data_IF_494078581066
#
_entry.id   IF_494078581066
#
_cell.length_a   1.000
_cell.length_b   1.000
_cell.length_c   1.000
_cell.angle_alpha   90.00
_cell.angle_beta   90.00
_cell.angle_gamma   90.00
#
_symmetry.space_group_name_H-M   'P 1'
#
loop_
_entity.id
_entity.type
_entity.pdbx_description
1 polymer ?
#
# COMPACT_ATOMS: atom_id res chain seq x y z
N UNK A 1 7.83 -8.13 -5.15
CA UNK A 1 8.09 -6.75 -5.72
C UNK A 1 8.32 -5.54 -5.13
N UNK A 2 9.56 -4.60 -5.18
CA UNK A 2 9.71 -3.46 -4.84
C UNK A 2 9.30 -3.92 -3.02
N UNK A 3 9.33 -4.41 -2.04
CA UNK A 3 9.74 -4.57 -0.99
C UNK A 3 11.22 -4.90 -0.33
N UNK A 4 10.87 -4.46 0.82
CA UNK A 4 12.62 -4.41 1.67
C UNK A 4 13.01 -6.47 1.77
N UNK A 5 14.04 -6.14 2.09
CA UNK A 5 14.55 -7.44 2.09
C UNK A 5 14.58 -7.73 3.45
N UNK A 6 14.05 -8.63 4.08
CA UNK A 6 14.26 -9.64 5.89
C UNK A 6 15.07 -10.23 5.95
N UNK A 7 15.55 -9.84 6.68
CA UNK A 7 17.14 -11.02 6.59
C UNK A 7 16.42 -12.06 7.54
N UNK A 8 16.81 -13.74 7.31
CA UNK A 8 15.95 -14.51 7.89
C UNK A 8 15.55 -15.54 7.20
N UNK A 9 14.84 -14.55 5.98
CA UNK A 9 13.65 -15.09 5.49
C UNK A 9 13.60 -15.32 3.92
N UNK A 10 13.71 -16.86 3.42
CA UNK A 10 13.71 -17.46 2.05
C UNK A 10 13.15 -16.56 1.25
N UNK A 11 12.69 -14.99 0.80
CA UNK A 11 12.17 -14.99 -0.69
C UNK A 11 13.12 -14.46 -1.43
N UNK A 12 12.85 -14.47 -2.70
CA UNK A 12 13.86 -13.91 -3.66
C UNK A 12 12.97 -12.42 -3.60
N UNK A 13 13.67 -10.83 -3.60
CA UNK A 13 13.10 -9.97 -3.98
C UNK A 13 13.70 -9.39 -5.35
N UNK A 14 12.20 -8.61 -5.85
CA UNK A 14 12.55 -8.15 -6.90
C UNK A 14 12.21 -6.24 -6.43
N UNK A 15 13.43 -5.91 -7.16
CA UNK A 15 13.60 -4.65 -6.89
C UNK A 15 13.85 -3.88 -8.17
N UNK A 16 12.95 -1.96 -8.32
CA UNK A 16 13.06 -1.89 -9.58
C UNK A 16 13.63 -0.26 -9.23
N UNK A 17 13.68 0.81 -9.62
CA UNK A 17 14.07 2.07 -9.46
C UNK A 17 13.20 3.04 -8.85
N UNK A 18 11.66 1.90 -8.90
CA UNK A 18 10.54 2.78 -7.72
C UNK A 18 10.70 2.61 -6.89
N UNK A 19 11.05 1.25 -5.99
CA UNK A 19 11.64 1.12 -4.78
C UNK A 19 12.25 2.56 -4.17
N UNK A 20 13.28 2.84 -4.37
CA UNK A 20 14.15 3.98 -4.39
C UNK A 20 15.76 3.73 -4.73
N UNK A 21 16.83 4.41 -4.50
CA UNK A 21 17.94 5.24 -5.02
C UNK A 21 18.84 3.61 -4.43
N UNK A 22 18.57 2.80 -3.35
CA UNK A 22 19.40 1.50 -2.66
C UNK A 22 18.53 0.62 -2.54
N UNK A 23 19.22 -0.40 -2.30
CA UNK A 23 17.95 -1.69 -1.87
C UNK A 23 17.68 -1.84 -0.50
N UNK A 24 18.76 -0.60 0.17
CA UNK A 24 17.97 -0.76 1.73
C UNK A 24 18.66 -1.82 2.42
N UNK A 25 19.07 -2.72 2.23
CA UNK A 25 19.55 -3.94 2.80
C UNK A 25 20.45 -4.20 3.90
N UNK A 26 20.47 -4.02 4.82
CA UNK A 26 20.96 -4.48 6.54
C UNK A 26 21.80 -5.64 6.62
N UNK A 27 21.85 -6.57 5.87
CA UNK A 27 22.57 -7.92 5.72
C UNK A 27 23.04 -8.27 4.69
N UNK A 28 24.00 -9.22 5.10
CA UNK A 28 24.66 -9.99 3.42
C UNK A 28 23.52 -10.43 2.69
N UNK A 29 23.21 -10.23 1.20
CA UNK A 29 22.55 -10.52 0.28
C UNK A 29 23.14 -10.89 -0.77
N UNK A 30 22.94 -12.10 -1.54
CA UNK A 30 22.87 -12.06 -3.21
C UNK A 30 22.44 -10.64 -3.89
N UNK A 31 23.11 -10.57 -4.98
CA UNK A 31 22.56 -9.26 -5.66
C UNK A 31 22.30 -10.00 -6.91
N UNK A 32 21.13 -10.04 -7.52
CA UNK A 32 21.58 -10.50 -9.42
C UNK A 32 21.33 -9.07 -10.11
N UNK A 33 22.03 -7.90 -10.41
CA UNK A 33 21.42 -6.87 -11.52
C UNK A 33 21.29 -7.38 -12.80
N UNK A 34 20.22 -7.11 -13.85
CA UNK A 34 19.34 -7.08 -14.52
C UNK A 34 19.33 -6.26 -15.74
N UNK A 35 19.34 -6.08 -16.66
CA UNK A 35 18.59 -5.41 -17.59
C UNK A 35 17.60 -5.84 -18.59
N UNK A 36 16.24 -5.24 -18.74
CA UNK A 36 15.08 -5.44 -18.80
C UNK A 36 15.57 -5.86 -20.23
N UNK A 37 14.73 -6.52 -21.17
CA UNK A 37 14.95 -6.63 -22.49
C UNK A 37 13.57 -6.57 -22.82
N UNK A 38 12.63 -7.14 -22.63
CA UNK A 38 11.40 -7.20 -23.22
C UNK A 38 10.21 -7.26 -22.33
N UNK A 39 9.27 -6.74 -22.82
CA UNK A 39 7.88 -6.90 -21.68
C UNK A 39 8.12 -6.33 -20.05
N UNK A 40 6.74 -6.11 -19.85
CA UNK A 40 7.08 -5.51 -18.04
C UNK A 40 6.30 -6.32 -17.11
N UNK A 41 6.75 -5.53 -15.66
CA UNK A 41 6.06 -6.36 -14.82
C UNK A 41 4.58 -5.76 -14.42
N UNK A 42 3.77 -6.54 -15.41
CA UNK A 42 2.52 -6.43 -15.15
C UNK A 42 1.94 -7.78 -14.81
N UNK A 43 0.28 -7.26 -14.40
CA UNK A 43 -0.51 -8.96 -14.23
C UNK A 43 -0.63 -9.61 -15.17
N UNK A 44 -0.35 -11.28 -14.73
CA UNK A 44 -0.21 -12.31 -16.25
C UNK A 44 0.89 -11.90 -17.49
N UNK A 45 1.53 -11.14 -17.07
CA UNK A 45 2.67 -10.73 -17.93
C UNK A 45 3.81 -11.26 -17.67
N UNK A 46 5.03 -11.15 -18.75
CA UNK A 46 6.27 -11.77 -18.58
C UNK A 46 7.15 -10.69 -18.69
N UNK A 47 8.23 -10.56 -18.12
CA UNK A 47 9.76 -9.58 -18.30
C UNK A 47 10.66 -10.39 -18.62
N UNK A 48 11.03 -10.34 -19.86
CA UNK A 48 12.79 -10.76 -20.36
C UNK A 48 13.43 -10.02 -19.83
N UNK A 49 15.03 -10.45 -18.82
CA UNK A 49 16.18 -9.96 -18.60
C UNK A 49 17.03 -10.60 -18.77
N UNK A 50 18.37 -9.62 -19.21
CA UNK A 50 19.49 -10.19 -19.33
C UNK A 50 20.55 -9.87 -17.68
N UNK A 51 21.21 -10.89 -17.21
CA UNK A 51 21.56 -10.99 -15.88
C UNK A 51 22.95 -9.86 -16.41
N UNK A 52 23.20 -8.77 -15.76
CA UNK A 52 24.76 -8.45 -15.93
C UNK A 52 25.34 -8.30 -15.21
N UNK A 53 25.20 -8.73 -13.63
CA UNK A 53 26.38 -8.89 -12.76
C UNK A 53 25.67 -9.43 -11.47
N UNK A 54 26.28 -10.48 -10.83
CA UNK A 54 25.94 -11.25 -9.96
C UNK A 54 26.90 -11.53 -8.30
N UNK A 55 26.58 -10.85 -7.56
CA UNK A 55 27.33 -10.95 -6.16
C UNK A 55 27.27 -10.97 -4.84
N UNK A 56 27.68 -11.11 -3.63
CA UNK A 56 27.26 -11.12 -2.46
C UNK A 56 27.92 -9.81 -2.04
N UNK A 57 27.23 -9.20 -1.01
CA UNK A 57 27.41 -7.82 -0.33
C UNK A 57 26.70 -8.10 0.63
N UNK A 58 27.80 -7.31 1.84
CA UNK A 58 26.94 -7.24 3.02
C UNK A 58 26.66 -5.79 3.33
N UNK A 59 25.38 -5.37 3.05
CA UNK A 59 25.00 -3.75 3.06
C UNK A 59 24.12 -3.47 2.06
N UNK A 60 23.67 -2.52 1.74
CA UNK A 60 23.26 -1.86 0.63
C UNK A 60 23.72 -1.36 -0.74
N UNK A 61 23.22 -2.07 -1.80
CA UNK A 61 23.79 -1.41 -3.11
C UNK A 61 22.89 -0.20 -3.80
N UNK A 62 23.40 0.20 -4.41
CA UNK A 62 22.63 1.32 -5.20
C UNK A 62 22.00 0.50 -6.05
N UNK A 63 20.78 0.83 -6.59
CA UNK A 63 20.00 0.66 -8.03
C UNK A 63 19.69 0.89 -8.87
N UNK A 64 20.85 0.62 -10.12
CA UNK A 64 20.72 1.47 -11.23
C UNK A 64 19.70 1.76 -11.87
N UNK A 65 19.39 2.84 -12.63
CA UNK A 65 18.23 3.51 -13.38
C UNK A 65 18.07 2.37 -14.32
N UNK A 66 16.99 2.66 -14.55
CA UNK A 66 16.47 1.03 -15.43
C UNK A 66 16.09 -0.16 -15.64
N UNK A 67 17.13 -0.72 -14.45
CA UNK A 67 17.43 -1.84 -13.72
C UNK A 67 16.62 -2.66 -13.45
N UNK A 68 16.77 -3.60 -13.03
CA UNK A 68 15.96 -4.62 -11.77
C UNK A 68 17.36 -5.32 -11.47
N UNK A 69 17.01 -5.16 -9.81
CA UNK A 69 18.18 -5.63 -9.37
C UNK A 69 17.12 -7.51 -8.71
N UNK A 70 17.17 -8.52 -8.58
CA UNK A 70 16.60 -9.77 -7.87
C UNK A 70 18.08 -9.55 -6.61
N UNK A 71 17.28 -9.94 -5.44
CA UNK A 71 18.75 -10.33 -3.94
C UNK A 71 17.48 -11.42 -3.01
N UNK A 72 18.68 -11.74 -2.67
CA UNK A 72 17.86 -12.90 -1.33
C UNK A 72 19.00 -12.41 -0.24
N UNK A 73 18.89 -12.76 0.52
CA UNK A 73 19.54 -12.79 2.30
C UNK A 73 20.02 -14.13 2.37
N UNK A 74 21.49 -14.08 2.73
CA UNK A 74 22.09 -14.98 2.63
C UNK A 74 21.97 -15.73 3.79
N UNK A 75 21.36 -15.74 5.03
CA UNK A 75 21.27 -16.55 6.45
C UNK A 75 20.21 -17.76 6.15
N UNK A 76 19.25 -17.08 4.52
CA UNK A 76 18.48 -18.37 4.42
C UNK A 76 19.00 -19.55 3.50
N UNK A 77 19.41 -21.08 4.05
CA UNK A 77 19.70 -21.93 3.00
C UNK A 77 18.62 -22.08 2.27
N UNK A 78 17.99 -22.37 0.79
CA UNK A 78 17.21 -21.99 -0.19
C UNK A 78 17.36 -22.80 -1.57
N UNK A 79 17.12 -23.33 -2.01
CA UNK A 79 16.83 -23.63 -3.59
C UNK A 79 17.26 -21.99 -3.86
N UNK A 80 16.25 -21.24 -3.74
CA UNK A 80 16.79 -20.20 -4.70
C UNK A 80 17.95 -19.18 -4.94
N UNK A 81 18.30 -19.18 -3.26
CA UNK A 81 20.29 -19.24 -3.21
C UNK A 81 20.77 -19.97 -4.32
N UNK A 82 20.88 -21.20 -4.57
CA UNK A 82 21.60 -22.32 -4.92
C UNK A 82 21.39 -21.50 -6.47
N UNK A 83 19.81 -21.40 -7.03
CA UNK A 83 19.41 -20.66 -8.37
C UNK A 83 20.26 -19.60 -8.66
N UNK A 84 20.43 -18.39 -7.78
CA UNK A 84 20.77 -16.99 -7.77
C UNK A 84 22.40 -17.59 -8.23
N UNK A 85 23.30 -17.98 -7.45
CA UNK A 85 24.27 -18.30 -7.54
C UNK A 85 24.82 -18.84 -8.42
N UNK A 86 24.12 -19.50 -8.94
CA UNK A 86 24.49 -20.20 -10.23
C UNK A 86 24.13 -19.30 -11.19
N UNK A 87 23.70 -18.13 -11.66
CA UNK A 87 23.66 -17.12 -12.36
C UNK A 87 24.74 -16.31 -13.17
N UNK A 88 25.00 -16.64 -14.59
CA UNK A 88 26.48 -15.28 -14.90
C UNK A 88 25.60 -14.01 -15.70
N UNK A 89 26.74 -13.23 -15.69
CA UNK A 89 26.58 -11.91 -16.92
C UNK A 89 25.98 -12.72 -18.44
N UNK A 90 25.17 -12.04 -18.78
CA UNK A 90 24.65 -12.31 -20.17
C UNK A 90 23.93 -13.44 -20.20
N UNK A 91 23.30 -14.41 -19.03
CA UNK A 91 22.03 -15.15 -19.20
C UNK A 91 20.84 -14.58 -18.83
N UNK A 92 19.86 -15.14 -19.65
CA UNK A 92 19.05 -14.19 -19.78
C UNK A 92 17.59 -14.89 -18.81
N UNK A 93 16.68 -14.65 -18.16
CA UNK A 93 15.66 -14.76 -17.06
C UNK A 93 14.51 -14.09 -17.73
N UNK A 94 13.36 -15.17 -16.87
CA UNK A 94 12.55 -14.53 -17.38
C UNK A 94 11.40 -14.27 -16.13
N UNK A 95 10.71 -13.28 -16.18
CA UNK A 95 10.04 -13.07 -14.51
C UNK A 95 8.69 -13.10 -15.01
N UNK A 96 8.07 -13.99 -14.79
CA UNK A 96 6.07 -14.34 -14.77
C UNK A 96 5.46 -13.79 -13.76
N UNK A 97 4.47 -12.57 -13.77
CA UNK A 97 4.32 -11.76 -12.96
C UNK A 97 2.67 -12.39 -13.13
N UNK A 98 2.00 -13.33 -11.96
CA UNK A 98 0.57 -14.21 -12.15
C UNK A 98 -0.17 -13.76 -10.91
N UNK A 99 -1.28 -13.32 -11.08
CA UNK A 99 -2.63 -13.42 -10.12
C UNK A 99 -2.95 -14.51 -9.93
N UNK A 100 -3.07 -14.99 -8.65
CA UNK A 100 -3.62 -16.29 -8.79
C UNK A 100 -4.89 -16.66 -8.16
N UNK A 101 -5.93 -17.18 -8.46
CA UNK A 101 -7.56 -16.92 -8.42
C UNK A 101 -7.92 -15.74 -8.47
N UNK A 102 -7.65 -14.97 -9.49
CA UNK A 102 -7.74 -13.68 -10.08
C UNK A 102 -8.91 -14.07 -11.68
N UNK A 103 -9.80 -13.69 -11.52
CA UNK A 103 -10.93 -13.91 -12.77
C UNK A 103 -10.49 -12.89 -13.80
N UNK A 104 -9.30 -12.45 -14.11
CA UNK A 104 -8.24 -11.54 -15.33
C UNK A 104 -8.94 -10.19 -14.64
N UNK A 105 -9.38 -9.65 -13.85
CA UNK A 105 -10.00 -8.20 -13.46
C UNK A 105 -8.00 -7.58 -12.89
N UNK A 106 -7.60 -8.22 -12.78
CA UNK A 106 -6.01 -7.70 -12.17
C UNK A 106 -5.08 -6.91 -13.47
N UNK A 107 -5.70 -7.44 -14.81
CA UNK A 107 -4.94 -6.94 -16.19
C UNK A 107 -5.63 -5.54 -16.22
N UNK A 108 -6.59 -5.23 -16.29
CA UNK A 108 -6.89 -4.04 -16.21
C UNK A 108 -6.73 -2.96 -15.09
N UNK A 109 -6.27 -3.34 -13.85
CA UNK A 109 -6.20 -2.51 -12.64
C UNK A 109 -4.62 -1.66 -12.67
N UNK A 110 -4.85 -0.43 -12.65
CA UNK A 110 -3.89 0.42 -12.91
C UNK A 110 -3.22 0.61 -11.45
N UNK A 111 -3.96 0.61 -10.26
CA UNK A 111 -3.77 0.94 -9.06
C UNK A 111 -4.05 -0.74 -8.10
N UNK A 112 -3.62 -0.64 -7.27
CA UNK A 112 -4.39 -2.32 -6.05
C UNK A 112 -3.65 -1.36 -4.56
N UNK A 113 -4.87 -1.53 -4.03
CA UNK A 113 -4.61 -1.46 -2.39
C UNK A 113 -5.01 -2.65 -1.74
N UNK A 114 -3.82 -2.46 -0.40
CA UNK A 114 -3.63 -4.01 0.13
C UNK A 114 -4.69 -3.65 1.27
N UNK A 115 -5.35 -4.26 1.95
CA UNK A 115 -6.04 -4.44 3.33
C UNK A 115 -4.48 -4.86 4.60
N UNK A 116 -4.64 -4.15 5.54
CA UNK A 116 -4.17 -4.50 7.08
C UNK A 116 -4.98 -5.32 7.96
N UNK A 117 -4.88 -6.66 8.11
CA UNK A 117 -5.45 -7.01 9.20
C UNK A 117 -7.03 -7.56 8.22
N UNK A 118 -7.30 -7.49 7.20
CA UNK A 118 -8.43 -8.30 6.83
C UNK A 118 -9.46 -7.28 6.19
N UNK A 119 -10.55 -8.14 5.49
CA UNK A 119 -11.70 -7.47 4.31
C UNK A 119 -12.80 -7.08 5.59
N UNK A 120 -13.41 -6.00 5.29
CA UNK A 120 -14.03 -5.52 6.82
C UNK A 120 -15.75 -6.00 6.02
N UNK A 121 -15.68 -5.67 5.12
CA UNK A 121 -16.99 -6.20 4.13
C UNK A 121 -17.01 -6.81 2.41
N UNK A 122 -17.92 -7.89 2.75
CA UNK A 122 -18.01 -8.85 1.17
C UNK A 122 -19.04 -8.63 0.80
N UNK A 123 -19.35 -8.20 -0.49
CA UNK A 123 -20.59 -8.15 -0.61
C UNK A 123 -21.99 -7.70 0.01
N UNK A 124 -22.04 -6.80 0.74
CA UNK A 124 -22.56 -6.26 1.62
C UNK A 124 -22.62 -6.41 3.12
N UNK A 125 -21.61 -7.36 3.27
CA UNK A 125 -21.93 -8.23 4.41
C UNK A 125 -20.55 -8.28 5.56
N UNK A 126 -20.91 -7.78 6.65
CA UNK A 126 -19.43 -7.10 7.72
C UNK A 126 -18.72 -8.50 8.28
N UNK A 127 -17.66 -8.95 7.47
CA UNK A 127 -16.79 -9.96 8.60
C UNK A 127 -16.88 -9.41 10.08
N UNK A 128 -16.88 -10.42 11.14
CA UNK A 128 -17.08 -10.84 12.35
C UNK A 128 -15.63 -11.15 12.64
N UNK A 129 -14.90 -11.58 11.86
CA UNK A 129 -13.26 -12.69 12.53
C UNK A 129 -12.25 -11.54 12.70
N UNK A 130 -12.13 -10.69 13.70
CA UNK A 130 -10.95 -9.73 14.06
C UNK A 130 -10.96 -9.89 15.49
N UNK A 131 -9.94 -9.73 15.76
CA UNK A 131 -9.24 -10.37 17.58
C UNK A 131 -8.54 -9.02 17.56
N UNK A 132 -8.98 -7.51 16.88
CA UNK A 132 -8.50 -6.13 17.56
C UNK A 132 -8.91 -5.50 18.03
N UNK A 133 -8.46 -4.57 19.32
CA UNK A 133 -8.29 -3.99 20.47
C UNK A 133 -8.99 -2.55 19.42
N UNK A 134 -9.41 -1.74 20.51
CA UNK A 134 -10.08 -0.47 19.98
C UNK A 134 -8.46 0.53 19.99
N UNK A 135 -9.03 1.34 18.10
CA UNK A 135 -7.99 2.19 18.12
C UNK A 135 -8.24 2.69 16.79
N UNK A 136 -7.53 3.82 16.72
CA UNK A 136 -7.49 4.52 15.31
C UNK A 136 -7.71 3.51 14.44
N UNK A 137 -8.57 3.84 13.75
CA UNK A 137 -8.64 2.75 12.12
C UNK A 137 -8.57 4.29 11.13
N UNK A 138 -8.66 3.69 9.81
CA UNK A 138 -8.42 3.82 8.45
C UNK A 138 -9.47 2.74 7.46
N UNK A 139 -10.26 3.21 6.78
CA UNK A 139 -11.05 2.47 5.98
C UNK A 139 -10.98 3.13 4.33
N UNK A 140 -11.38 1.85 3.45
CA UNK A 140 -11.96 2.28 2.38
C UNK A 140 -13.00 1.32 1.90
N UNK A 141 -13.91 1.58 1.03
CA UNK A 141 -15.10 0.70 0.70
C UNK A 141 -15.56 1.29 -0.77
N UNK A 142 -16.27 0.84 -0.95
CA UNK A 142 -17.06 0.98 -2.39
C UNK A 142 -18.65 0.51 -2.50
N UNK A 143 -19.49 1.30 -2.59
CA UNK A 143 -20.78 1.19 -2.75
C UNK A 143 -20.98 0.35 -3.74
N UNK A 144 -22.65 0.21 -4.13
CA UNK A 144 -22.97 -0.53 -5.07
C UNK A 144 -23.12 -0.05 -6.25
N UNK A 145 -22.88 1.44 -6.20
CA UNK A 145 -23.31 2.70 -7.41
C UNK A 145 -21.71 2.82 -7.92
N UNK A 146 -20.65 2.18 -7.28
CA UNK A 146 -19.23 2.60 -7.77
C UNK A 146 -18.84 3.57 -6.82
N UNK A 147 -19.40 4.48 -5.88
CA UNK A 147 -18.69 5.82 -4.94
C UNK A 147 -17.96 4.90 -3.81
N UNK A 148 -16.79 5.53 -4.09
CA UNK A 148 -15.54 5.38 -2.97
C UNK A 148 -16.02 6.12 -1.64
N UNK A 149 -15.58 5.26 -0.46
CA UNK A 149 -15.61 5.97 0.91
C UNK A 149 -14.36 5.75 1.20
N UNK A 150 -14.11 6.74 1.89
CA UNK A 150 -12.38 7.06 2.63
C UNK A 150 -13.11 7.46 4.36
N UNK A 151 -12.81 6.64 5.16
CA UNK A 151 -13.18 6.81 6.45
C UNK A 151 -12.18 6.66 7.48
N UNK A 152 -11.91 7.27 8.01
CA UNK A 152 -11.30 7.63 9.40
C UNK A 152 -11.77 7.62 10.45
N UNK A 153 -11.29 7.09 11.72
CA UNK A 153 -11.75 6.69 13.27
C UNK A 153 -10.80 7.63 13.76
N UNK A 154 -10.66 8.35 14.77
CA UNK A 154 -9.41 9.16 15.84
C UNK A 154 -9.70 7.82 17.13
N UNK A 155 -8.66 7.93 17.39
CA UNK A 155 -8.66 6.95 18.96
C UNK A 155 -7.49 7.00 19.65
N UNK A 156 -7.43 6.41 20.94
CA UNK A 156 -6.36 6.40 21.94
C UNK A 156 -6.16 8.06 22.24
N UNK A 157 -7.17 8.47 22.30
CA UNK A 157 -7.56 9.80 22.58
C UNK A 157 -8.57 10.06 23.67
N UNK A 158 -7.92 9.80 25.40
CA UNK A 158 -9.12 10.08 26.74
C UNK A 158 -9.86 11.50 26.79
N UNK A 159 -10.93 11.23 26.37
CA UNK A 159 -11.78 12.05 26.61
C UNK A 159 -12.62 13.18 25.40
N UNK A 160 -11.63 12.15 24.22
CA UNK A 160 -11.92 12.71 22.81
C UNK A 160 -12.85 11.34 21.96
N UNK A 161 -11.75 10.36 21.82
CA UNK A 161 -11.74 8.86 21.33
C UNK A 161 -11.07 7.88 21.46
N UNK A 162 -11.61 6.38 21.66
CA UNK A 162 -11.01 5.39 22.25
C UNK A 162 -10.65 4.65 21.18
N UNK A 163 -11.52 5.18 20.16
CA UNK A 163 -11.26 4.05 18.65
C UNK A 163 -12.29 3.28 18.58
N UNK A 164 -12.51 2.55 17.55
CA UNK A 164 -13.07 1.30 17.44
C UNK A 164 -12.23 0.08 17.45
N UNK A 165 -13.34 -1.33 17.38
CA UNK A 165 -12.40 -2.63 17.11
C UNK A 165 -12.59 -2.67 15.68
N UNK A 166 -12.60 -3.61 14.99
CA UNK A 166 -12.02 -4.07 13.42
C UNK A 166 -13.78 -4.46 13.19
N UNK A 167 -14.74 -5.27 14.05
CA UNK A 167 -15.57 -5.62 13.63
C UNK A 167 -16.83 -5.12 14.03
N UNK A 168 -16.34 -3.46 14.62
CA UNK A 168 -17.16 -2.42 14.76
C UNK A 168 -16.89 -1.45 13.71
N UNK A 169 -15.58 -1.10 13.21
CA UNK A 169 -15.41 -0.32 11.83
C UNK A 169 -16.45 -1.76 10.81
N UNK A 170 -16.21 -2.58 10.95
CA UNK A 170 -17.12 -3.45 9.43
C UNK A 170 -18.65 -2.56 9.71
N UNK A 171 -19.26 -2.98 10.38
CA UNK A 171 -20.49 -2.57 10.71
C UNK A 171 -20.75 -1.23 10.34
N UNK A 172 -19.97 -0.21 10.48
CA UNK A 172 -20.06 0.72 10.18
C UNK A 172 -19.72 1.26 8.54
N UNK A 173 -19.03 0.30 8.26
CA UNK A 173 -19.40 0.47 6.68
C UNK A 173 -19.86 0.06 5.54
N UNK A 174 -20.80 -1.37 6.10
CA UNK A 174 -21.91 -1.40 6.19
C UNK A 174 -22.81 -0.47 6.04
N UNK A 175 -23.36 0.19 7.01
CA UNK A 175 -24.35 1.27 7.36
C UNK A 175 -24.09 2.46 6.23
N UNK A 176 -22.95 2.67 5.86
CA UNK A 176 -22.72 3.48 5.33
C UNK A 176 -22.64 2.95 3.17
N UNK A 177 -23.07 2.14 3.28
CA UNK A 177 -23.64 1.22 2.13
C UNK A 177 -22.30 0.56 1.44
N UNK A 178 -21.35 0.45 1.93
CA UNK A 178 -20.33 -0.51 1.14
C UNK A 178 -20.65 -1.97 1.07
N UNK A 179 -20.58 -2.39 -0.29
CA UNK A 179 -20.77 -3.81 -0.75
C UNK A 179 -19.62 -4.33 -0.55
N UNK A 180 -18.34 -3.57 -0.49
CA UNK A 180 -16.81 -4.00 -0.41
C UNK A 180 -16.12 -3.15 0.52
N UNK A 181 -15.13 -3.50 1.40
CA UNK A 181 -14.60 -2.60 2.18
C UNK A 181 -13.48 -3.16 2.72
N UNK A 182 -12.28 -2.67 2.74
CA UNK A 182 -10.61 -2.95 3.60
C UNK A 182 -10.41 -2.22 5.24
N UNK A 183 -10.05 -2.78 5.57
CA UNK A 183 -9.18 -2.13 6.45
C UNK A 183 -7.72 -1.64 6.26
N UNK A 184 -7.43 -0.66 6.20
CA UNK A 184 -6.10 -0.06 5.60
C UNK A 184 -5.46 0.22 7.49
N UNK A 185 -3.77 0.74 7.00
CA UNK A 185 -3.20 0.97 8.02
C UNK A 185 -3.46 2.05 9.15
N UNK A 186 -4.00 2.09 10.36
CA UNK A 186 -4.06 2.79 11.08
C UNK A 186 -3.24 3.26 12.34
N UNK A 187 -4.29 3.17 13.97
CA UNK A 187 -3.27 3.72 15.14
C UNK A 187 -2.86 5.39 14.94
N UNK A 188 -1.32 5.24 14.72
CA UNK A 188 -0.90 6.47 14.74
C UNK A 188 -0.92 7.05 13.00
N UNK A 189 -0.89 6.06 11.76
CA UNK A 189 -0.63 6.44 10.43
C UNK A 189 -2.18 6.75 10.24
N UNK A 190 -3.76 6.99 11.29
CA UNK A 190 -4.30 7.49 10.53
C UNK A 190 -4.59 8.75 10.20
N UNK A 191 -4.42 9.13 9.26
CA UNK A 191 -4.48 10.55 8.52
C UNK A 191 -5.97 10.88 7.40
N UNK A 192 -6.49 12.19 7.13
CA UNK A 192 -7.22 12.26 6.03
C UNK A 192 -6.97 13.82 6.03
N UNK A 193 -6.64 14.40 5.02
CA UNK A 193 -6.67 15.15 4.55
C UNK A 193 -7.22 16.10 3.22
N UNK A 194 -7.90 17.33 3.92
CA UNK A 194 -8.44 17.33 2.86
C UNK A 194 -8.37 18.95 2.20
N UNK A 195 -8.28 19.50 1.05
CA UNK A 195 -8.17 20.73 0.25
C UNK A 195 -9.79 21.27 0.97
N UNK A 196 -9.60 22.62 1.07
CA UNK A 196 -10.80 23.69 1.06
C UNK A 196 -10.71 24.76 0.38
N UNK A 197 -11.75 25.59 -0.12
CA UNK A 197 -11.58 26.88 -0.97
C UNK A 197 -11.18 28.03 -0.26
N UNK A 198 -10.15 28.71 -1.13
CA UNK A 198 -9.00 29.74 -0.73
C UNK A 198 -8.14 29.20 0.55
N UNK A 199 -7.79 28.21 0.49
CA UNK A 199 -6.71 27.53 1.17
C UNK A 199 -5.54 27.22 0.14
N UNK A 200 -4.12 27.48 0.13
CA UNK A 200 -3.41 26.74 -0.79
C UNK A 200 -2.86 25.66 -0.79
N UNK A 201 -3.31 24.93 0.32
CA UNK A 201 -2.60 23.64 0.98
C UNK A 201 -3.81 22.64 1.48
N UNK A 202 -3.80 21.47 1.61
CA UNK A 202 -4.22 20.33 2.24
C UNK A 202 -4.42 20.95 3.70
N UNK A 203 -5.59 20.39 4.57
CA UNK A 203 -5.33 20.66 6.35
C UNK A 203 -5.77 19.21 6.47
N UNK A 204 -5.45 18.55 7.27
CA UNK A 204 -5.78 17.47 8.24
C UNK A 204 -6.67 18.18 8.81
N UNK A 205 -8.06 16.97 8.92
CA UNK A 205 -9.46 17.39 9.15
C UNK A 205 -9.41 16.29 10.48
N UNK A 206 -8.58 15.00 10.88
CA UNK A 206 -9.06 14.30 11.87
C UNK A 206 -7.77 14.91 12.92
N UNK A 207 -7.61 13.92 13.87
CA UNK A 207 -6.88 13.86 14.84
C UNK A 207 -6.02 13.18 15.13
N UNK A 208 -4.57 12.68 14.56
CA UNK A 208 -3.82 11.99 15.42
C UNK A 208 -3.27 11.58 16.17
N UNK A 209 -3.50 10.28 16.46
CA UNK A 209 -3.12 9.79 18.22
C UNK A 209 -1.78 10.27 18.51
N UNK A 210 -0.70 10.31 17.57
CA UNK A 210 0.50 10.62 18.36
C UNK A 210 0.71 12.04 18.22
N UNK A 211 -0.31 12.77 18.11
CA UNK A 211 -0.58 14.43 18.27
C UNK A 211 0.70 15.18 17.35
N UNK A 212 1.31 14.19 16.22
CA UNK A 212 2.01 14.72 14.83
C UNK A 212 1.58 13.96 13.70
N UNK A 213 1.84 14.26 12.57
CA UNK A 213 2.01 13.48 11.29
C UNK A 213 2.41 12.14 11.57
N UNK A 214 2.97 11.45 11.59
CA UNK A 214 3.36 10.40 11.28
C UNK A 214 3.97 10.13 9.55
N UNK A 215 5.29 9.61 9.23
CA UNK A 215 5.89 9.35 7.97
C UNK A 215 5.04 7.86 7.92
N UNK A 216 5.07 7.88 6.30
CA UNK A 216 4.36 6.58 6.29
C UNK A 216 4.85 6.49 4.62
N UNK A 217 4.48 5.59 4.02
CA UNK A 217 5.47 4.63 3.22
C UNK A 217 4.31 5.18 1.64
N UNK A 218 3.39 5.62 1.83
CA UNK A 218 2.32 5.44 1.31
C UNK A 218 1.09 5.98 1.24
N UNK A 219 0.17 6.65 0.48
CA UNK A 219 -0.66 7.51 0.92
C UNK A 219 -1.74 7.04 -0.90
N UNK A 220 -3.08 7.81 -0.48
CA UNK A 220 -4.07 7.37 -1.78
C UNK A 220 -4.72 9.05 -1.35
N UNK A 221 -4.59 9.25 -2.74
CA UNK A 221 -4.63 10.73 -3.18
C UNK A 221 -6.13 10.31 -4.26
N UNK A 222 -7.17 11.74 -3.77
CA UNK A 222 -8.27 12.06 -4.79
C UNK A 222 -7.44 13.34 -5.50
N UNK A 223 -7.02 13.47 -6.57
CA UNK A 223 -7.35 14.63 -7.56
C UNK A 223 -8.32 15.19 -8.23
N UNK A 224 -8.64 16.37 -8.00
CA UNK A 224 -10.17 16.51 -9.08
C UNK A 224 -9.14 17.15 -9.94
N UNK A 225 -9.80 16.57 -11.41
CA UNK A 225 -9.25 17.21 -12.59
C UNK A 225 -9.75 18.09 -13.35
N UNK A 226 -10.97 18.23 -12.92
CA UNK A 226 -11.97 19.56 -13.26
C UNK A 226 -11.48 20.81 -13.18
N UNK A 227 -11.71 21.85 -14.25
CA UNK A 227 -11.12 23.24 -14.55
C UNK A 227 -11.86 24.16 -12.62
N UNK A 228 -10.97 24.20 -11.94
CA UNK A 228 -11.43 25.38 -11.45
C UNK A 228 -12.05 26.32 -11.65
N UNK A 229 -13.44 26.24 -11.82
CA UNK A 229 -14.29 27.81 -12.08
C UNK A 229 -14.50 28.28 -10.53
N UNK A 230 -14.88 29.43 -10.82
CA UNK A 230 -14.84 30.51 -9.44
C UNK A 230 -16.42 30.23 -8.79
N UNK A 231 -17.19 29.05 -9.04
CA UNK A 231 -18.28 28.80 -8.48
C UNK A 231 -18.13 28.11 -7.10
N UNK A 232 -18.53 28.66 -5.75
CA UNK A 232 -18.51 28.22 -4.63
C UNK A 232 -19.05 26.49 -4.37
N UNK A 233 -18.20 25.89 -3.90
CA UNK A 233 -18.43 24.70 -3.69
C UNK A 233 -19.44 24.43 -2.58
N UNK A 234 -20.75 23.92 -2.88
CA UNK A 234 -21.46 23.99 -1.50
C UNK A 234 -20.77 21.98 -0.80
N UNK A 235 -20.36 22.46 0.25
CA UNK A 235 -19.69 20.96 0.66
C UNK A 235 -21.23 20.54 1.49
N UNK A 236 -21.63 18.97 1.65
CA UNK A 236 -22.38 18.91 2.37
C UNK A 236 -22.04 17.91 3.05
N UNK A 237 -21.62 18.17 4.30
CA UNK A 237 -21.14 16.82 5.36
C UNK A 237 -22.23 16.37 6.20
N UNK A 238 -22.78 15.15 5.87
CA UNK A 238 -23.78 14.48 6.50
C UNK A 238 -23.30 13.64 7.53
N UNK A 239 -23.79 13.62 8.75
CA UNK A 239 -23.33 12.60 9.90
C UNK A 239 -22.43 13.16 10.43
N UNK A 240 -22.45 13.92 11.86
CA UNK A 240 -21.65 13.51 12.74
C UNK A 240 -22.54 14.64 13.88
N UNK A 241 -22.96 14.06 15.28
CA UNK A 241 -23.88 14.39 15.98
C UNK A 241 -22.85 16.07 17.28
N UNK A 242 -21.49 16.21 16.20
CA UNK A 242 -21.23 17.27 17.14
C UNK A 242 -21.64 18.46 15.92
N UNK A 243 -21.95 19.67 16.12
CA UNK A 243 -21.90 20.78 15.65
C UNK A 243 -20.77 21.77 15.81
N UNK A 244 -19.40 21.10 15.42
CA UNK A 244 -18.11 21.75 15.30
C UNK A 244 -17.89 22.77 13.83
N UNK A 245 -18.75 23.79 13.56
CA UNK A 245 -18.63 23.77 11.68
C UNK A 245 -17.47 24.76 11.84
N UNK A 246 -16.23 25.09 10.88
CA UNK A 246 -15.70 26.14 10.69
C UNK A 246 -16.09 27.07 10.46
N UNK A 247 -16.01 28.34 11.03
CA UNK A 247 -16.12 29.47 11.09
C UNK A 247 -14.89 30.51 10.25
#
# INVERSE_FOLDING_TARGET
INKWCQAGFDPVYLLTDKFGKTTKTQSECIFVICTPNEGRLHVDETMSLTVDDVFIYNGEIEIPEGKVVLLMDTSGVSEYYDFLSRLHAGQTLTVANQAVGDDGTWKTAENAVSSVGGRLVTNGVANSDFEAGAAPRTAVGIKADGNIIFYTLDGRQSGYSYGAQLKTLAKRMVELGCVDALNLDGGGSTTISAWFPGKDNTMVVNSPSDGYLRSVANYIFLKDNRERTNIPWIINITGGTNNNYLS
#
